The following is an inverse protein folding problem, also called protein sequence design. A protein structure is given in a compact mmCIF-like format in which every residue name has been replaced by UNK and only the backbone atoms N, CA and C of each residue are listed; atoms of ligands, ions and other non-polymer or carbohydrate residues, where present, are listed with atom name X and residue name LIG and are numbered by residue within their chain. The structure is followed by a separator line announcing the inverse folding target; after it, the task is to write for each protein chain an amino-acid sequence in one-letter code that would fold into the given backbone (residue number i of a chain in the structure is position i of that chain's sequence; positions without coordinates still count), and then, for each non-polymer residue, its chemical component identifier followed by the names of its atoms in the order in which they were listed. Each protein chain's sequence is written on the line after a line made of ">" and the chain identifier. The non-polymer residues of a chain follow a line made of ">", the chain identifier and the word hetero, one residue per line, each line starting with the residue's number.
data_IF_609287866871
#
_entry.id   IF_609287866871
#
_cell.length_a   1.000
_cell.length_b   1.000
_cell.length_c   1.000
_cell.angle_alpha   90.00
_cell.angle_beta   90.00
_cell.angle_gamma   90.00
#
_symmetry.space_group_name_H-M   'P 1'
#
loop_
_entity.id
_entity.type
_entity.pdbx_description
1 polymer ?
#
# COMPACT_ATOMS: atom_id res chain seq x y z
N UNK A 1 -10.74 -8.92 -4.62
CA UNK A 1 -10.01 -7.96 -3.41
C UNK A 1 -11.55 -6.61 -3.49
N UNK A 2 -12.01 -6.63 -1.81
CA UNK A 2 -12.82 -5.97 -1.78
C UNK A 2 -13.04 -4.44 -2.67
N UNK A 3 -14.29 -4.20 -3.89
CA UNK A 3 -13.84 -3.22 -4.49
C UNK A 3 -14.04 -1.76 -3.89
N UNK A 4 -13.92 -1.83 -2.41
CA UNK A 4 -14.06 -0.87 -1.54
C UNK A 4 -13.23 -0.60 -1.12
N UNK A 5 -12.10 -1.57 -0.96
CA UNK A 5 -11.23 -1.24 -0.43
C UNK A 5 -10.11 -0.67 -1.42
N UNK A 6 -10.06 -0.85 -2.52
CA UNK A 6 -9.58 -0.34 -3.94
C UNK A 6 -9.75 1.26 -3.92
N UNK A 7 -10.93 1.63 -3.78
CA UNK A 7 -11.54 2.70 -4.10
C UNK A 7 -11.40 3.87 -2.98
N UNK A 8 -11.02 3.10 -1.69
CA UNK A 8 -10.49 3.67 -0.57
C UNK A 8 -8.72 4.24 -0.52
N UNK A 9 -7.88 3.32 -1.22
CA UNK A 9 -6.63 3.50 -1.53
C UNK A 9 -6.62 4.97 -3.12
N UNK A 10 -7.50 4.51 -3.84
CA UNK A 10 -7.31 5.20 -5.11
C UNK A 10 -8.03 7.00 -4.50
N UNK A 11 -9.07 7.02 -3.33
CA UNK A 11 -9.17 8.37 -2.87
C UNK A 11 -8.40 8.59 -2.04
N UNK A 12 -7.76 7.84 -1.44
CA UNK A 12 -7.12 8.41 -0.38
C UNK A 12 -7.65 8.59 1.02
N UNK A 13 -8.85 7.70 1.06
CA UNK A 13 -10.05 7.60 1.95
C UNK A 13 -9.67 6.78 3.19
N UNK A 14 -8.84 7.40 4.48
CA UNK A 14 -8.73 6.26 5.82
C UNK A 14 -9.84 6.14 6.67
N UNK A 15 -11.00 6.81 6.40
CA UNK A 15 -12.00 6.70 7.60
C UNK A 15 -13.22 5.38 6.61
N UNK A 16 -12.97 4.74 5.79
CA UNK A 16 -13.63 4.04 4.55
C UNK A 16 -12.41 2.82 4.81
N UNK A 17 -10.93 2.94 4.96
CA UNK A 17 -10.34 2.00 4.92
C UNK A 17 -10.42 1.41 6.87
N UNK A 18 -10.80 2.19 7.78
CA UNK A 18 -11.29 1.95 9.12
C UNK A 18 -12.41 1.23 9.10
N UNK A 19 -13.42 1.70 8.50
CA UNK A 19 -14.81 1.33 8.53
C UNK A 19 -14.78 -0.55 7.61
N UNK A 20 -13.84 -0.47 6.90
CA UNK A 20 -13.57 -2.30 6.22
C UNK A 20 -12.92 -2.39 7.22
N UNK A 21 -11.72 -2.67 7.86
CA UNK A 21 -11.26 -2.99 9.28
C UNK A 21 -12.37 -3.33 10.23
N UNK A 22 -13.11 -2.52 10.44
CA UNK A 22 -14.22 -2.52 11.92
C UNK A 22 -15.35 -3.57 10.88
N UNK A 23 -15.38 -3.64 10.22
CA UNK A 23 -16.61 -4.95 9.46
C UNK A 23 -15.96 -6.30 9.23
N UNK A 24 -14.61 -5.64 8.78
CA UNK A 24 -13.54 -7.77 8.60
C UNK A 24 -12.09 -7.29 9.33
N UNK A 25 -12.42 -7.65 10.37
CA UNK A 25 -10.63 -7.59 11.20
C UNK A 25 -9.43 -8.36 10.18
N UNK A 26 -10.37 -9.60 9.70
CA UNK A 26 -9.00 -10.00 9.34
C UNK A 26 -8.55 -9.58 7.61
N UNK A 27 -9.66 -8.51 7.28
CA UNK A 27 -9.55 -7.93 5.84
C UNK A 27 -7.64 -8.13 5.11
N UNK A 28 -6.74 -7.30 6.34
CA UNK A 28 -5.25 -7.06 5.66
C UNK A 28 -4.49 -8.49 5.77
N UNK A 29 -4.82 -9.49 6.62
CA UNK A 29 -4.48 -10.54 6.81
C UNK A 29 -4.23 -11.52 5.69
N UNK A 30 -5.67 -11.40 5.23
CA UNK A 30 -6.00 -12.37 4.28
C UNK A 30 -5.49 -11.91 2.78
N UNK A 31 -5.18 -10.75 2.54
CA UNK A 31 -4.37 -9.90 1.39
C UNK A 31 -2.77 -10.61 1.92
N UNK A 32 -2.23 -10.14 3.19
CA UNK A 32 -1.06 -10.60 3.19
C UNK A 32 -0.58 -11.95 3.02
N UNK A 33 -1.43 -13.08 3.55
CA UNK A 33 -0.99 -14.20 2.64
C UNK A 33 -0.98 -14.28 1.06
N UNK A 34 -1.36 -13.71 0.39
CA UNK A 34 -1.40 -13.66 -1.21
C UNK A 34 -0.13 -13.53 -1.57
N UNK A 35 0.63 -14.66 -2.02
CA UNK A 35 2.33 -14.37 -2.24
C UNK A 35 2.69 -12.88 -3.04
N UNK A 36 1.83 -12.64 -3.80
CA UNK A 36 2.11 -11.64 -5.13
C UNK A 36 0.77 -11.17 -5.15
N UNK A 37 0.92 -9.83 -4.77
CA UNK A 37 -0.65 -9.17 -4.81
C UNK A 37 -0.33 -7.77 -5.35
N UNK A 38 -1.44 -7.44 -5.99
CA UNK A 38 -1.31 -5.94 -5.99
C UNK A 38 -2.25 -5.13 -5.01
N UNK A 39 -1.29 -4.74 -4.09
CA UNK A 39 -2.01 -3.99 -2.66
C UNK A 39 -2.64 -2.54 -2.87
N UNK A 40 -3.31 -2.41 -1.90
CA UNK A 40 -4.09 -0.60 -1.46
C UNK A 40 -2.75 0.09 -1.98
N UNK A 41 -2.06 -0.93 -0.84
CA UNK A 41 -0.32 0.55 -0.54
C UNK A 41 0.05 0.91 -2.06
N UNK A 42 0.55 -0.14 -2.90
CA UNK A 42 0.69 0.43 -4.39
C UNK A 42 -0.22 1.15 -5.33
N UNK A 43 -1.47 1.11 -4.69
CA UNK A 43 -2.80 2.21 -5.48
C UNK A 43 -2.56 3.81 -4.82
N UNK A 44 -2.31 3.63 -3.99
CA UNK A 44 -2.25 4.99 -2.75
C UNK A 44 -0.79 5.32 -3.33
N UNK A 45 0.01 4.27 -3.32
CA UNK A 45 1.20 5.19 -3.60
C UNK A 45 1.33 5.80 -5.04
N UNK A 46 1.00 4.93 -5.94
CA UNK A 46 0.95 5.17 -7.86
C UNK A 46 0.23 6.54 -7.92
N UNK A 47 -0.86 6.77 -7.03
CA UNK A 47 -1.72 8.36 -6.76
C UNK A 47 -1.16 9.43 -6.07
N UNK A 48 -0.23 8.90 -4.85
CA UNK A 48 0.41 9.64 -4.20
C UNK A 48 -0.13 10.10 -2.96
N UNK A 49 -1.02 9.52 -2.39
CA UNK A 49 -1.87 9.24 -1.32
C UNK A 49 -1.10 8.93 0.00
N UNK A 50 0.13 9.84 0.26
CA UNK A 50 0.98 9.74 1.07
C UNK A 50 0.80 9.23 2.78
N UNK A 51 -0.77 10.13 3.26
CA UNK A 51 -1.18 9.40 4.38
C UNK A 51 -1.67 8.47 4.49
N UNK A 52 -2.96 7.99 3.35
CA UNK A 52 -3.31 6.95 3.52
C UNK A 52 -2.04 5.63 2.93
N UNK A 53 -0.76 5.69 2.33
CA UNK A 53 0.17 5.02 2.59
C UNK A 53 0.80 3.99 3.89
N UNK A 54 0.97 5.98 4.57
CA UNK A 54 1.67 5.18 5.55
C UNK A 54 0.80 4.82 6.61
N UNK A 55 -0.55 5.27 6.65
CA UNK A 55 -1.43 4.43 7.50
C UNK A 55 -1.49 3.09 7.42
N UNK A 56 -1.56 2.70 6.30
CA UNK A 56 -1.28 1.04 5.72
C UNK A 56 -0.35 0.67 6.02
N UNK A 57 0.90 1.37 5.84
CA UNK A 57 2.47 0.59 6.15
C UNK A 57 2.47 0.48 7.92
N UNK A 58 1.79 1.60 8.46
CA UNK A 58 1.61 1.26 10.20
C UNK A 58 0.87 -0.15 10.42
N UNK A 59 -0.10 -0.08 9.86
CA UNK A 59 -1.56 -1.40 10.14
C UNK A 59 -0.74 -2.82 9.71
N UNK A 60 0.46 -2.47 8.52
CA UNK A 60 0.23 -3.77 8.13
C UNK A 60 1.65 -3.42 7.08
N UNK A 61 3.07 -3.29 7.71
CA UNK A 61 4.12 -3.41 7.86
C UNK A 61 4.74 -4.50 5.88
N UNK A 62 4.52 -5.17 6.59
CA UNK A 62 5.25 -6.20 5.49
C UNK A 62 4.15 -5.78 4.32
N UNK A 63 3.41 -5.30 3.72
CA UNK A 63 2.97 -4.62 2.92
C UNK A 63 3.66 -3.77 2.26
N UNK A 64 4.55 -2.96 2.14
CA UNK A 64 5.89 -2.04 2.09
C UNK A 64 6.69 -2.65 0.80
N UNK A 65 7.42 -4.68 1.32
CA UNK A 65 7.42 -5.06 0.52
C UNK A 65 7.03 -6.33 -0.44
N UNK A 66 5.96 -6.43 -0.27
CA UNK A 66 5.27 -6.89 -1.11
C UNK A 66 4.93 -6.62 -2.64
N UNK A 67 5.19 -7.99 -3.27
CA UNK A 67 5.20 -8.13 -5.28
C UNK A 67 3.94 -7.59 -5.23
N UNK A 68 3.79 -6.98 -6.24
CA UNK A 68 2.51 -7.61 -6.99
C UNK A 68 2.65 -8.96 -8.27
N UNK A 69 2.14 -8.89 -9.51
CA UNK A 69 2.11 -9.97 -10.67
C UNK A 69 3.31 -10.02 -11.25
N UNK A 70 3.85 -8.78 -11.50
CA UNK A 70 4.56 -8.48 -12.62
C UNK A 70 5.72 -7.81 -12.00
N UNK A 71 6.24 -8.40 -10.21
CA UNK A 71 7.13 -7.78 -9.60
C UNK A 71 7.50 -6.62 -9.60
N UNK A 72 6.49 -5.95 -9.30
CA UNK A 72 6.64 -4.64 -8.97
C UNK A 72 6.09 -4.30 -7.34
N UNK A 73 6.56 -3.55 -6.34
CA UNK A 73 6.95 -3.04 -4.62
C UNK A 73 6.43 -1.71 -5.22
N UNK A 74 5.68 -1.01 -3.54
CA UNK A 74 5.25 0.44 -4.04
C UNK A 74 6.18 1.11 -3.96
N UNK A 75 7.74 1.04 -3.68
CA UNK A 75 9.29 1.51 -4.26
C UNK A 75 8.84 1.62 -6.00
N UNK A 76 8.33 0.94 -6.44
CA UNK A 76 9.00 0.60 -8.08
C UNK A 76 7.83 1.64 -8.37
N UNK A 77 6.29 1.70 -7.92
CA UNK A 77 5.55 2.25 -8.68
C UNK A 77 5.58 3.70 -8.34
N UNK A 78 5.94 4.33 -7.15
CA UNK A 78 6.09 5.87 -6.96
C UNK A 78 7.42 6.45 -7.38
N UNK A 79 8.18 5.46 -8.42
CA UNK A 79 9.11 5.79 -9.08
C UNK A 79 8.73 6.10 -10.31
N UNK A 80 7.85 5.06 -11.03
CA UNK A 80 7.33 5.10 -12.16
C UNK A 80 6.18 5.57 -12.94
N UNK A 81 5.77 6.57 -11.43
CA UNK A 81 4.30 7.18 -11.19
C UNK A 81 5.04 8.80 -10.95
N UNK A 82 6.23 8.98 -10.91
CA UNK A 82 7.33 10.41 -10.59
C UNK A 82 6.57 11.23 -8.93
N UNK A 83 5.79 10.30 -8.18
CA UNK A 83 5.94 10.13 -6.41
C UNK A 83 6.98 10.67 -5.51
N UNK A 84 7.86 11.22 -6.27
CA UNK A 84 8.61 11.87 -4.95
C UNK A 84 8.68 11.58 -3.70
N UNK A 85 7.50 12.09 -3.32
CA UNK A 85 7.35 12.49 -1.33
C UNK A 85 6.78 10.77 -1.11
N UNK A 86 6.43 9.84 -2.07
CA UNK A 86 5.89 8.52 -1.53
C UNK A 86 7.44 8.26 -1.49
N UNK A 87 8.34 8.06 -2.48
CA UNK A 87 9.84 7.59 -2.52
C UNK A 87 10.61 8.31 -1.36
N UNK A 88 10.52 9.20 -0.76
CA UNK A 88 11.25 9.86 0.41
C UNK A 88 10.67 9.51 1.65
N UNK A 89 9.18 9.04 1.40
CA UNK A 89 8.20 8.28 2.98
C UNK A 89 8.82 7.31 2.80
N UNK A 90 8.85 6.00 1.60
CA UNK A 90 9.01 4.79 1.89
C UNK A 90 10.56 4.64 2.18
N UNK A 91 11.47 5.24 1.81
CA UNK A 91 12.88 5.43 2.06
C UNK A 91 13.58 5.45 3.75
N UNK A 92 12.62 6.49 4.09
CA UNK A 92 12.17 7.03 6.14
C UNK A 92 11.78 5.79 6.85
N UNK A 93 11.08 5.39 6.15
CA UNK A 93 10.06 3.63 6.76
C UNK A 93 11.59 2.57 6.58
N UNK A 94 11.97 2.09 5.20
CA UNK A 94 13.01 1.30 6.03
C UNK A 94 13.49 1.77 4.36
N UNK A 95 15.01 1.60 4.69
CA UNK A 95 16.19 1.49 3.36
C UNK A 95 16.51 0.71 2.44
N UNK A 96 16.07 -0.48 3.25
CA UNK A 96 16.07 -1.61 2.29
C UNK A 96 15.62 -2.23 1.31
N UNK A 97 14.08 -1.11 1.38
CA UNK A 97 13.52 -1.71 0.10
C UNK A 97 13.83 -0.77 -1.79
N UNK A 98 15.03 -0.24 -1.55
CA UNK A 98 15.77 0.04 -2.49
C UNK A 98 16.89 -1.44 -3.32
N UNK A 99 16.63 -2.25 -2.65
CA UNK A 99 17.63 -3.31 -2.84
C UNK A 99 16.85 -4.21 -2.87
N UNK A 100 15.18 -4.18 -3.42
CA UNK A 100 14.71 -5.32 -4.24
C UNK A 100 14.70 -5.67 -5.22
#
# INVERSE_FOLDING_TARGET
>A
MDQRMIEAAHMGDINLLYELILNDPYVLQRIDDVPFFNTQLQVATSVGHIEFMMEMIKLKPTFARKLNQAGFSSMHLALQNHRTHAVLRLLRFDEGLVRV
#
